data_IF_488490204047
#
_entry.id   IF_488490204047
#
_cell.length_a   1.000
_cell.length_b   1.000
_cell.length_c   1.000
_cell.angle_alpha   90.00
_cell.angle_beta   90.00
_cell.angle_gamma   90.00
#
_symmetry.space_group_name_H-M   'P 1'
#
loop_
_entity.id
_entity.type
_entity.pdbx_description
1 polymer ?
#
# COMPACT_ATOMS: atom_id res chain seq x y z
N UNK A 1 29.60 17.13 -1.10
CA UNK A 1 29.32 17.04 -2.18
C UNK A 1 29.93 15.81 -3.31
N UNK A 2 31.11 15.86 -3.72
CA UNK A 2 32.12 14.89 -4.00
C UNK A 2 31.74 13.40 -3.48
N UNK A 3 31.64 13.17 -1.87
CA UNK A 3 31.37 11.60 -1.92
C UNK A 3 30.25 11.46 -2.32
N UNK A 4 29.15 12.21 -2.58
CA UNK A 4 27.86 11.91 -2.60
C UNK A 4 28.22 11.67 -4.45
N UNK A 5 28.55 12.27 -5.26
CA UNK A 5 28.46 11.97 -6.81
C UNK A 5 29.59 10.66 -6.98
N UNK A 6 30.40 10.37 -6.18
CA UNK A 6 31.37 9.29 -6.28
C UNK A 6 30.32 7.52 -6.03
N UNK A 7 29.59 7.86 -4.92
CA UNK A 7 28.41 6.99 -4.30
C UNK A 7 27.34 6.74 -5.39
N UNK A 8 26.87 8.16 -6.20
CA UNK A 8 26.08 7.63 -7.31
C UNK A 8 26.61 6.95 -8.20
N UNK A 9 27.81 7.43 -8.70
CA UNK A 9 28.33 6.91 -9.92
C UNK A 9 29.00 5.29 -9.59
N UNK A 10 29.38 4.96 -8.15
CA UNK A 10 29.36 3.79 -7.93
C UNK A 10 28.20 2.84 -8.08
N UNK A 11 26.93 2.84 -7.60
CA UNK A 11 25.66 2.73 -7.15
C UNK A 11 24.95 2.40 -9.34
N UNK A 12 25.09 3.54 -9.53
CA UNK A 12 24.56 3.15 -11.38
C UNK A 12 25.71 2.65 -11.94
N UNK A 13 26.89 1.92 -11.79
CA UNK A 13 27.28 1.20 -12.42
C UNK A 13 27.08 -0.42 -12.06
N UNK A 14 26.90 -0.69 -10.70
CA UNK A 14 26.15 -1.43 -10.29
C UNK A 14 24.83 -2.10 -10.70
N UNK A 15 23.77 -0.95 -10.37
CA UNK A 15 22.50 -0.78 -10.96
C UNK A 15 22.09 0.14 -12.31
N UNK A 16 22.62 -0.87 -13.69
CA UNK A 16 22.66 0.95 -14.68
C UNK A 16 20.92 0.23 -15.13
N UNK A 17 20.51 -0.55 -15.00
CA UNK A 17 19.42 -0.65 -15.45
C UNK A 17 18.29 -0.05 -14.23
N UNK A 18 18.26 -0.16 -13.23
CA UNK A 18 17.29 0.70 -12.64
C UNK A 18 18.08 1.84 -12.66
N UNK A 19 18.83 2.78 -13.24
CA UNK A 19 19.63 4.02 -13.12
C UNK A 19 19.02 4.46 -14.40
N UNK A 20 18.55 3.61 -15.50
CA UNK A 20 18.32 3.94 -16.67
C UNK A 20 16.63 3.80 -16.44
N UNK A 21 16.18 2.67 -15.90
CA UNK A 21 14.57 3.24 -15.50
C UNK A 21 14.54 4.56 -14.73
N UNK A 22 15.22 5.23 -13.51
CA UNK A 22 14.90 6.62 -13.05
C UNK A 22 15.22 7.35 -13.94
N UNK A 23 15.96 7.01 -14.74
CA UNK A 23 16.12 8.33 -15.44
C UNK A 23 15.05 8.31 -16.72
N UNK A 24 14.43 7.59 -17.07
CA UNK A 24 13.29 7.34 -17.73
C UNK A 24 11.96 8.05 -16.99
N UNK A 25 12.13 7.47 -16.25
CA UNK A 25 10.88 8.21 -15.41
C UNK A 25 10.94 9.82 -15.12
N UNK A 26 12.14 10.44 -14.78
CA UNK A 26 11.95 11.48 -14.78
C UNK A 26 12.17 12.14 -16.08
N UNK A 27 12.79 11.78 -16.99
CA UNK A 27 12.85 11.80 -18.60
C UNK A 27 11.16 12.49 -18.99
N UNK A 28 10.29 11.10 -18.59
CA UNK A 28 8.76 11.43 -19.15
C UNK A 28 8.08 11.93 -18.04
N UNK A 29 8.52 12.21 -16.68
CA UNK A 29 8.21 13.22 -15.75
C UNK A 29 8.42 14.73 -16.09
N UNK A 30 9.10 14.96 -17.04
CA UNK A 30 9.71 16.45 -17.50
C UNK A 30 8.97 16.53 -18.75
N UNK A 31 9.17 15.88 -19.77
CA UNK A 31 8.58 15.53 -20.80
C UNK A 31 6.73 16.27 -20.99
N UNK A 32 6.07 15.10 -19.78
CA UNK A 32 4.73 14.93 -19.38
C UNK A 32 4.24 15.85 -18.69
N UNK A 33 4.97 17.18 -18.62
CA UNK A 33 5.28 17.68 -16.64
C UNK A 33 4.65 17.02 -15.54
N UNK A 34 4.31 16.05 -15.74
CA UNK A 34 3.45 15.39 -14.69
C UNK A 34 4.42 15.29 -13.50
N UNK A 35 5.81 16.04 -13.40
CA UNK A 35 6.58 16.57 -12.01
C UNK A 35 6.43 17.75 -11.20
N UNK A 36 5.28 18.21 -11.78
CA UNK A 36 4.97 19.37 -11.50
C UNK A 36 3.65 19.91 -11.66
N UNK A 37 2.63 19.21 -12.56
CA UNK A 37 1.07 19.01 -12.64
C UNK A 37 0.77 18.09 -12.47
N UNK A 38 -0.30 17.41 -11.51
CA UNK A 38 -0.97 16.46 -11.46
C UNK A 38 -1.48 15.86 -12.89
N UNK A 39 -1.46 14.31 -13.08
CA UNK A 39 -1.65 13.41 -14.28
C UNK A 39 -2.73 14.03 -14.54
N UNK A 40 -3.95 13.98 -13.86
CA UNK A 40 -5.36 14.07 -13.58
C UNK A 40 -5.65 15.08 -14.41
N UNK A 41 -5.17 16.92 -13.95
CA UNK A 41 -5.24 17.78 -14.33
C UNK A 41 -4.25 17.92 -15.79
N UNK A 42 -3.72 17.61 -15.91
CA UNK A 42 -2.77 17.60 -17.78
C UNK A 42 -3.36 16.53 -18.25
N UNK A 43 -4.35 16.34 -17.83
CA UNK A 43 -4.68 14.88 -19.36
C UNK A 43 -4.04 13.53 -19.12
N UNK A 44 -2.98 13.65 -18.77
CA UNK A 44 -2.15 12.42 -19.28
C UNK A 44 -2.46 11.32 -18.58
N UNK A 45 -3.35 10.92 -17.48
CA UNK A 45 -3.81 9.91 -16.82
C UNK A 45 -5.09 9.51 -18.27
N UNK A 46 -5.70 10.72 -18.48
CA UNK A 46 -7.00 9.94 -19.26
C UNK A 46 -6.32 9.12 -20.76
N UNK A 47 -4.96 10.18 -21.15
CA UNK A 47 -4.48 10.15 -22.47
C UNK A 47 -3.89 8.40 -22.17
N UNK A 48 -2.66 8.14 -21.22
CA UNK A 48 -1.57 7.21 -21.02
C UNK A 48 -2.25 6.32 -20.06
N UNK A 49 -3.36 6.47 -19.17
CA UNK A 49 -3.45 5.61 -18.09
C UNK A 49 -4.02 4.11 -18.05
N UNK A 50 -3.69 3.19 -17.33
CA UNK A 50 -4.73 2.39 -17.20
C UNK A 50 -5.91 2.28 -16.12
N UNK A 51 -6.90 1.27 -16.72
CA UNK A 51 -7.89 1.65 -15.81
C UNK A 51 -8.55 0.69 -16.82
N UNK A 52 -10.79 0.85 -16.10
CA UNK A 52 -11.55 -0.36 -17.33
C UNK A 52 -11.76 0.52 -18.26
N UNK A 53 -11.68 2.37 -18.05
CA UNK A 53 -12.34 2.71 -19.52
C UNK A 53 -11.18 2.72 -20.38
N UNK A 54 -9.80 2.44 -20.64
CA UNK A 54 -8.64 2.21 -21.12
C UNK A 54 -9.15 1.23 -21.64
N UNK A 55 -9.10 0.38 -21.40
CA UNK A 55 -9.21 -1.23 -21.79
C UNK A 55 -10.31 -1.72 -22.68
N UNK A 56 -11.29 -0.72 -22.07
CA UNK A 56 -12.42 -1.04 -23.15
C UNK A 56 -12.59 0.21 -24.62
N UNK A 57 -11.81 0.77 -24.32
CA UNK A 57 -11.86 1.44 -25.38
C UNK A 57 -10.13 0.91 -26.31
N UNK A 58 -9.82 -0.40 -26.27
CA UNK A 58 -8.55 -1.28 -26.89
C UNK A 58 -7.06 -0.68 -26.56
N UNK A 59 -6.97 0.49 -25.21
CA UNK A 59 -5.64 0.72 -25.59
C UNK A 59 -4.88 0.12 -24.26
N UNK A 60 -4.92 -1.49 -24.66
CA UNK A 60 -3.89 -1.77 -23.95
C UNK A 60 -2.47 -1.92 -23.28
N UNK A 61 -1.79 -1.06 -24.73
CA UNK A 61 -0.76 -0.30 -24.52
C UNK A 61 -0.18 0.38 -23.32
N UNK A 62 -1.42 1.10 -22.31
CA UNK A 62 -1.10 1.55 -21.57
C UNK A 62 -1.15 1.13 -20.24
N UNK A 63 -0.86 0.16 -19.71
CA UNK A 63 0.17 -0.88 -18.81
C UNK A 63 1.12 -0.10 -18.89
N UNK A 64 2.23 0.17 -20.02
CA UNK A 64 3.30 0.04 -20.37
C UNK A 64 3.15 1.77 -20.06
N UNK A 65 2.19 2.36 -21.18
CA UNK A 65 2.77 3.79 -20.85
C UNK A 65 2.50 4.79 -19.99
N UNK A 66 1.47 4.17 -19.06
CA UNK A 66 1.15 5.40 -17.69
C UNK A 66 2.19 4.78 -16.66
N UNK A 67 2.87 3.87 -17.21
CA UNK A 67 4.01 3.25 -15.75
C UNK A 67 5.04 4.52 -15.40
N UNK A 68 5.51 5.23 -16.77
CA UNK A 68 6.81 6.30 -16.24
C UNK A 68 5.98 7.34 -16.14
N UNK A 69 4.74 8.07 -15.94
CA UNK A 69 4.16 9.13 -15.73
C UNK A 69 3.35 9.05 -14.54
N UNK A 70 4.31 10.54 -13.72
CA UNK A 70 3.74 10.59 -11.50
C UNK A 70 2.96 10.97 -11.49
N UNK A 71 2.00 10.21 -10.98
CA UNK A 71 0.04 10.57 -10.36
C UNK A 71 -0.16 12.27 -10.12
N UNK A 72 1.01 12.23 -9.21
CA UNK A 72 1.13 13.72 -8.63
C UNK A 72 2.64 14.04 -8.00
N UNK A 73 3.12 15.48 -8.43
CA UNK A 73 4.67 15.90 -8.03
C UNK A 73 5.11 15.24 -6.94
N UNK A 74 4.57 15.44 -6.22
CA UNK A 74 4.93 14.98 -4.51
C UNK A 74 5.44 13.28 -4.67
N UNK A 75 4.56 12.89 -5.28
CA UNK A 75 4.79 11.06 -5.39
C UNK A 75 6.02 10.63 -5.90
N UNK A 76 6.81 11.50 -7.22
CA UNK A 76 8.13 11.26 -7.25
C UNK A 76 9.04 10.88 -6.12
N UNK A 77 8.84 12.05 -5.24
CA UNK A 77 10.04 11.54 -3.74
C UNK A 77 9.91 10.09 -3.36
N UNK A 78 8.41 9.74 -3.61
CA UNK A 78 8.53 8.09 -3.23
C UNK A 78 8.55 7.40 -4.35
N UNK A 79 8.42 7.37 -5.46
CA UNK A 79 8.14 6.50 -6.26
C UNK A 79 9.86 5.80 -6.79
N UNK A 80 10.64 7.40 -6.47
CA UNK A 80 12.11 7.59 -7.10
C UNK A 80 12.63 6.68 -5.78
N UNK A 81 12.92 6.88 -5.12
CA UNK A 81 13.27 5.96 -3.91
C UNK A 81 12.37 4.13 -3.62
N UNK A 82 11.79 3.79 -4.08
CA UNK A 82 11.01 2.34 -4.37
C UNK A 82 11.96 2.03 -5.49
N UNK A 83 12.09 2.57 -6.86
CA UNK A 83 12.51 2.06 -7.74
C UNK A 83 14.67 1.76 -7.28
N UNK A 84 14.72 3.26 -6.68
CA UNK A 84 16.63 3.01 -6.45
C UNK A 84 16.60 1.66 -5.45
N UNK A 85 15.92 1.73 -3.94
CA UNK A 85 15.93 0.68 -3.29
C UNK A 85 14.93 -0.88 -3.78
N UNK A 86 14.46 -0.81 -4.39
CA UNK A 86 13.66 -2.09 -4.52
C UNK A 86 14.12 -2.59 -5.88
N UNK A 87 14.58 -1.96 -6.97
CA UNK A 87 15.21 -2.53 -8.20
C UNK A 87 16.62 -2.34 -8.20
N UNK A 88 17.32 -1.39 -7.00
CA UNK A 88 18.76 -1.60 -6.95
C UNK A 88 19.28 -2.45 -6.22
N UNK A 89 18.30 -2.92 -5.09
CA UNK A 89 18.77 -4.31 -4.59
C UNK A 89 18.91 -5.45 -5.07
N UNK A 90 17.21 -5.64 -5.93
CA UNK A 90 17.40 -6.56 -6.86
C UNK A 90 18.14 -7.10 -7.86
N UNK A 91 18.39 -5.92 -8.87
CA UNK A 91 19.68 -5.68 -9.77
C UNK A 91 20.87 -6.24 -9.06
N UNK A 92 21.80 -5.62 -8.52
CA UNK A 92 22.80 -5.83 -7.70
C UNK A 92 22.68 -6.96 -7.29
N UNK A 93 21.71 -7.67 -6.86
CA UNK A 93 21.78 -9.16 -6.22
C UNK A 93 21.55 -9.92 -6.87
N UNK A 94 20.76 -10.04 -7.52
CA UNK A 94 20.08 -11.16 -8.52
C UNK A 94 20.30 -10.86 -10.22
N UNK A 95 20.42 -9.65 -10.79
CA UNK A 95 21.00 -9.53 -11.62
C UNK A 95 19.54 -8.32 -12.35
N UNK A 96 19.99 -7.89 -13.48
CA UNK A 96 19.00 -7.15 -14.31
C UNK A 96 17.31 -7.40 -14.55
N UNK A 97 17.81 -9.08 -15.93
CA UNK A 97 16.51 -9.57 -15.70
C UNK A 97 15.67 -10.21 -14.64
N UNK A 98 16.07 -10.12 -13.28
CA UNK A 98 15.50 -10.67 -12.39
C UNK A 98 14.57 -9.83 -11.92
N UNK A 99 15.31 -8.11 -11.67
CA UNK A 99 14.67 -7.32 -11.47
C UNK A 99 13.55 -6.66 -11.87
N UNK A 100 13.96 -6.82 -13.34
CA UNK A 100 12.75 -6.56 -14.80
C UNK A 100 11.44 -7.44 -14.46
N UNK A 101 11.75 -8.98 -14.02
CA UNK A 101 10.77 -9.49 -13.90
C UNK A 101 10.00 -9.35 -12.81
N UNK A 102 10.63 -8.60 -11.82
CA UNK A 102 10.30 -8.45 -10.37
C UNK A 102 9.11 -7.27 -10.79
N UNK A 103 9.41 -6.43 -11.65
CA UNK A 103 8.90 -4.97 -12.08
C UNK A 103 7.94 -5.30 -12.66
N UNK A 104 7.85 -6.17 -13.88
CA UNK A 104 6.88 -5.91 -14.89
C UNK A 104 5.96 -6.80 -14.39
N UNK A 105 6.37 -8.35 -13.82
CA UNK A 105 5.43 -9.11 -13.51
C UNK A 105 4.84 -8.86 -13.03
N UNK A 106 4.85 -8.24 -11.62
CA UNK A 106 3.62 -7.73 -10.47
C UNK A 106 2.86 -6.72 -10.89
N UNK A 107 3.79 -5.70 -11.77
CA UNK A 107 2.69 -4.45 -12.25
C UNK A 107 1.92 -5.16 -12.98
N UNK A 108 2.06 -5.63 -14.56
CA UNK A 108 1.27 -6.33 -15.04
C UNK A 108 0.51 -7.51 -14.38
N UNK A 109 0.39 -7.99 -13.46
CA UNK A 109 -0.16 -8.86 -13.03
C UNK A 109 -1.15 -8.62 -12.08
N UNK A 110 -0.74 -7.63 -11.51
CA UNK A 110 -1.54 -6.45 -10.47
C UNK A 110 -3.02 -5.59 -11.15
N UNK A 111 -2.29 -4.96 -12.53
CA UNK A 111 -3.32 -4.69 -13.32
C UNK A 111 -4.29 -5.08 -13.89
N UNK A 112 -3.83 -6.60 -14.24
CA UNK A 112 -4.87 -7.34 -15.22
C UNK A 112 -6.34 -7.68 -13.82
N UNK A 113 -5.49 -8.69 -12.45
CA UNK A 113 -5.91 -8.59 -11.53
C UNK A 113 -7.39 -7.83 -11.17
N UNK A 114 -6.58 -6.54 -11.02
CA UNK A 114 -7.62 -5.04 -10.82
C UNK A 114 -8.56 -5.04 -11.33
N UNK A 115 -8.40 -5.09 -13.00
CA UNK A 115 -9.26 -4.44 -13.81
C UNK A 115 -10.70 -5.48 -14.09
N UNK A 116 -9.69 -6.92 -14.13
CA UNK A 116 -10.48 -8.12 -14.56
C UNK A 116 -11.63 -8.48 -12.53
N UNK A 117 -11.32 -7.67 -11.88
CA UNK A 117 -11.94 -7.67 -10.33
C UNK A 117 -12.97 -6.41 -10.88
N UNK A 118 -12.73 -5.52 -10.87
CA UNK A 118 -13.72 -4.48 -11.52
C UNK A 118 -14.58 -4.81 -12.35
N UNK A 119 -14.45 -5.48 -13.68
CA UNK A 119 -14.89 -5.89 -14.62
C UNK A 119 -16.06 -6.86 -14.03
N UNK A 120 -15.75 -7.69 -13.06
CA UNK A 120 -16.74 -8.31 -12.45
C UNK A 120 -17.38 -7.93 -11.46
N UNK A 121 -17.40 -7.30 -10.39
CA UNK A 121 -18.26 -6.36 -9.71
C UNK A 121 -18.87 -5.00 -9.86
N UNK A 122 -18.60 -4.32 -11.18
CA UNK A 122 -19.05 -3.37 -11.18
C UNK A 122 -20.41 -3.49 -11.74
N UNK A 123 -20.45 -4.53 -12.76
CA UNK A 123 -22.11 -5.12 -13.17
C UNK A 123 -22.51 -5.33 -11.84
N UNK A 124 -22.53 -5.89 -10.97
CA UNK A 124 -23.04 -6.35 -9.84
C UNK A 124 -24.07 -4.79 -8.99
N UNK A 125 -23.21 -3.80 -9.03
CA UNK A 125 -23.97 -2.33 -8.29
C UNK A 125 -22.90 -2.63 -7.18
N UNK A 126 -21.83 -2.86 -7.09
CA UNK A 126 -20.86 -2.68 -5.81
C UNK A 126 -20.51 -1.30 -5.81
N UNK A 127 -20.74 -0.23 -5.02
CA UNK A 127 -21.03 1.29 -4.76
C UNK A 127 -18.98 1.38 -5.35
N UNK A 128 -18.21 0.96 -4.02
CA UNK A 128 -16.56 1.21 -4.66
C UNK A 128 -16.23 0.35 -6.09
N UNK A 129 -16.49 -0.68 -6.40
CA UNK A 129 -16.17 -0.49 -7.69
C UNK A 129 -16.74 -0.68 -8.84
N UNK A 130 -17.75 0.20 -8.99
CA UNK A 130 -18.33 1.00 -9.81
C UNK A 130 -17.53 2.39 -9.84
N UNK A 131 -17.19 2.99 -9.18
CA UNK A 131 -16.40 4.49 -8.65
C UNK A 131 -15.13 4.08 -9.31
N UNK A 132 -14.55 3.08 -8.76
CA UNK A 132 -12.99 2.75 -9.30
C UNK A 132 -12.75 2.35 -10.82
N UNK A 133 -14.10 1.50 -11.33
CA UNK A 133 -14.21 1.32 -12.59
C UNK A 133 -13.81 2.47 -13.71
N UNK A 134 -14.50 3.67 -13.29
CA UNK A 134 -14.29 5.04 -13.77
C UNK A 134 -12.92 5.12 -14.00
N UNK A 135 -12.22 5.28 -13.08
CA UNK A 135 -11.11 5.94 -13.30
C UNK A 135 -10.03 4.99 -13.85
N UNK A 136 -8.70 6.39 -14.29
CA UNK A 136 -7.73 5.58 -15.19
C UNK A 136 -6.49 6.04 -14.00
N UNK A 137 -5.40 4.88 -13.98
CA UNK A 137 -4.05 5.28 -12.95
C UNK A 137 -2.50 5.05 -13.68
N UNK A 138 -2.10 6.03 -13.03
CA UNK A 138 -0.84 6.13 -13.82
C UNK A 138 0.60 5.62 -12.43
N UNK A 139 1.43 5.04 -12.97
CA UNK A 139 2.79 5.36 -11.98
C UNK A 139 3.68 3.86 -11.22
N UNK A 140 4.77 4.19 -11.57
CA UNK A 140 5.84 2.93 -10.87
C UNK A 140 5.55 2.42 -9.79
N UNK A 141 4.91 3.31 -9.17
CA UNK A 141 4.69 2.64 -7.57
C UNK A 141 4.07 1.56 -7.31
N UNK A 142 3.41 0.74 -8.34
CA UNK A 142 2.79 -0.91 -8.34
C UNK A 142 4.09 -1.67 -8.87
N UNK A 143 4.79 -1.40 -9.52
CA UNK A 143 5.67 -2.09 -10.38
C UNK A 143 7.17 -2.32 -8.83
N UNK A 144 7.58 -0.65 -8.50
CA UNK A 144 8.41 -0.43 -6.88
C UNK A 144 7.30 -1.95 -5.87
N UNK A 145 6.08 -1.43 -5.21
CA UNK A 145 5.93 -1.91 -4.26
C UNK A 145 5.95 -3.74 -4.42
N UNK A 146 5.35 -4.14 -5.75
CA UNK A 146 5.38 -5.86 -6.01
C UNK A 146 7.12 -6.05 -6.08
N UNK A 147 7.78 -5.07 -6.83
CA UNK A 147 9.25 -5.59 -6.55
C UNK A 147 9.63 -5.85 -5.42
N UNK A 148 9.79 -5.11 -4.20
CA UNK A 148 10.00 -4.78 -2.91
C UNK A 148 9.24 -6.10 -2.26
N UNK A 149 8.03 -6.95 -2.82
CA UNK A 149 7.46 -7.69 -2.24
C UNK A 149 8.12 -9.22 -2.59
N UNK A 150 8.83 -9.37 -3.74
CA UNK A 150 9.34 -10.29 -4.69
C UNK A 150 10.69 -9.98 -4.16
N UNK A 151 11.49 -9.23 -3.02
CA UNK A 151 12.74 -9.02 -2.59
C UNK A 151 13.02 -9.56 -1.29
N UNK A 152 11.63 -9.94 -0.93
CA UNK A 152 11.58 -9.91 0.72
C UNK A 152 11.29 -12.13 0.91
N UNK A 153 12.02 -12.21 -0.32
CA UNK A 153 11.85 -13.72 -0.41
C UNK A 153 13.50 -13.78 -0.10
N UNK A 154 14.30 -12.77 -0.59
CA UNK A 154 15.58 -13.31 -0.15
C UNK A 154 16.02 -13.08 1.12
N UNK A 155 15.63 -12.54 1.83
CA UNK A 155 15.35 -12.58 3.34
C UNK A 155 15.65 -14.15 4.63
N UNK A 156 16.30 -13.47 5.61
CA UNK A 156 16.07 -14.65 6.35
C UNK A 156 14.69 -14.93 6.72
N UNK A 157 14.25 -16.34 7.46
CA UNK A 157 12.55 -16.28 7.41
C UNK A 157 12.19 -15.07 8.71
N UNK A 158 12.71 -14.57 9.70
CA UNK A 158 12.22 -14.26 10.96
C UNK A 158 12.11 -12.19 10.09
N UNK A 159 12.81 -12.08 9.05
CA UNK A 159 13.15 -10.63 8.73
C UNK A 159 11.99 -10.53 7.78
N UNK A 160 11.68 -12.25 6.92
CA UNK A 160 10.70 -12.22 5.93
C UNK A 160 9.28 -12.05 6.27
N UNK A 161 9.13 -12.42 7.41
CA UNK A 161 7.56 -12.55 8.32
C UNK A 161 7.71 -11.26 8.76
N UNK A 162 8.66 -10.92 9.09
CA UNK A 162 7.79 -9.14 9.87
C UNK A 162 7.68 -7.85 8.79
N UNK A 163 8.35 -8.00 7.92
CA UNK A 163 8.45 -7.32 6.43
C UNK A 163 7.08 -7.80 6.29
N UNK A 164 6.88 -8.72 5.40
CA UNK A 164 5.56 -9.40 4.85
C UNK A 164 4.35 -8.26 5.49
N UNK A 165 4.17 -8.98 6.96
CA UNK A 165 3.41 -8.79 8.09
C UNK A 165 3.08 -7.06 8.03
N UNK A 166 4.20 -6.22 7.71
CA UNK A 166 3.73 -5.08 7.93
C UNK A 166 4.04 -4.58 6.74
N UNK A 167 4.46 -4.66 5.61
CA UNK A 167 3.63 -4.52 4.41
C UNK A 167 2.19 -4.78 4.14
N UNK A 168 2.15 -5.67 4.17
CA UNK A 168 0.47 -6.46 4.04
C UNK A 168 -0.90 -5.58 5.13
N UNK A 169 -0.10 -5.35 6.30
CA UNK A 169 -1.24 -4.74 6.65
C UNK A 169 -1.03 -3.01 6.18
N UNK A 170 0.16 -2.75 5.90
CA UNK A 170 0.07 -0.77 5.45
C UNK A 170 -0.69 -0.89 4.34
N UNK A 171 -0.60 -1.94 3.30
CA UNK A 171 -1.42 -1.99 2.03
C UNK A 171 -2.49 -2.22 1.93
N UNK A 172 -3.31 -3.03 3.32
CA UNK A 172 -4.39 -3.09 3.68
C UNK A 172 -5.06 -2.42 4.47
N UNK A 173 -4.31 -1.02 4.98
CA UNK A 173 -5.04 -0.34 5.53
C UNK A 173 -5.53 1.26 4.53
N UNK A 174 -4.96 0.90 3.39
CA UNK A 174 -5.38 2.00 2.16
C UNK A 174 -5.81 1.05 1.43
N UNK A 175 -6.19 0.30 0.95
CA UNK A 175 -7.13 -0.73 0.57
C UNK A 175 -8.31 -0.01 1.23
N UNK A 176 -8.76 -0.34 2.63
CA UNK A 176 -9.62 -0.49 3.36
C UNK A 176 -10.25 1.45 3.43
N UNK A 177 -9.38 1.91 4.02
CA UNK A 177 -9.88 3.68 4.05
C UNK A 177 -9.10 5.09 3.28
N UNK A 178 -8.75 4.08 2.19
CA UNK A 178 -8.59 5.08 1.17
C UNK A 178 -9.22 4.90 -0.28
N UNK A 179 -9.16 3.26 -0.14
CA UNK A 179 -9.76 2.81 -1.30
C UNK A 179 -9.66 3.37 -2.74
N UNK A 180 -8.56 4.05 -2.90
CA UNK A 180 -8.57 4.27 -4.72
C UNK A 180 -7.51 3.21 -5.53
N UNK A 181 -8.02 3.95 -6.89
CA UNK A 181 -7.37 2.55 -7.43
C UNK A 181 -5.89 2.08 -7.31
N UNK A 182 -4.81 3.26 -7.35
CA UNK A 182 -3.78 2.84 -6.71
C UNK A 182 -3.40 1.63 -5.82
N UNK A 183 -4.14 2.67 -4.60
CA UNK A 183 -4.13 1.19 -3.25
C UNK A 183 -4.30 0.17 -3.85
N UNK A 184 -5.68 -0.41 -4.45
CA UNK A 184 -6.11 -1.37 -4.98
C UNK A 184 -4.89 -2.37 -5.71
N UNK A 185 -4.24 -1.87 -6.30
CA UNK A 185 -3.14 -2.31 -7.61
C UNK A 185 -1.83 -2.67 -6.72
N UNK A 186 -1.85 -1.88 -5.76
CA UNK A 186 -0.67 -1.53 -4.49
C UNK A 186 -0.58 -3.10 -3.96
N UNK A 187 -1.74 -3.06 -3.63
CA UNK A 187 -2.31 -4.04 -2.40
C UNK A 187 -2.00 -5.41 -3.29
N UNK A 188 -2.49 -5.49 -4.47
CA UNK A 188 -2.09 -7.03 -5.37
C UNK A 188 -0.85 -6.74 -5.73
N UNK A 189 -0.33 -6.17 -6.47
CA UNK A 189 0.97 -6.24 -6.78
C UNK A 189 2.11 -6.17 -5.43
N UNK A 190 1.35 -6.16 -4.85
CA UNK A 190 2.80 -6.66 -3.29
C UNK A 190 2.27 -8.17 -3.40
N UNK A 191 1.43 -8.86 -3.37
CA UNK A 191 0.72 -10.22 -2.96
C UNK A 191 1.28 -10.99 -4.09
N UNK A 192 1.19 -10.56 -5.50
CA UNK A 192 1.85 -10.90 -6.22
C UNK A 192 3.35 -10.77 -6.15
N UNK A 193 3.93 -10.06 -5.56
CA UNK A 193 5.28 -9.92 -5.61
C UNK A 193 6.22 -11.17 -4.33
N UNK A 194 4.80 -11.41 -3.36
CA UNK A 194 5.13 -12.25 -2.48
C UNK A 194 5.05 -13.87 -3.07
N UNK A 195 4.26 -14.05 -3.99
CA UNK A 195 4.26 -15.20 -4.53
C UNK A 195 5.40 -15.22 -5.42
N UNK A 196 5.71 -14.92 -6.30
CA UNK A 196 6.75 -15.16 -7.26
C UNK A 196 8.03 -14.99 -6.90
N UNK A 197 8.13 -13.89 -5.76
CA UNK A 197 9.80 -13.43 -5.68
C UNK A 197 10.26 -14.96 -5.12
N UNK A 198 10.17 -16.38 -4.33
CA UNK A 198 11.12 -17.40 -4.58
C UNK A 198 11.33 -17.44 -5.70
N UNK A 199 10.47 -17.79 -6.86
CA UNK A 199 10.94 -18.11 -8.31
C UNK A 199 11.97 -16.93 -8.41
N UNK A 200 11.52 -15.69 -8.70
CA UNK A 200 12.59 -14.65 -9.09
C UNK A 200 13.68 -14.36 -8.57
N UNK A 201 13.94 -14.70 -7.44
CA UNK A 201 15.34 -15.13 -6.54
C UNK A 201 16.15 -16.36 -6.67
N UNK A 202 15.26 -17.23 -6.86
CA UNK A 202 15.62 -18.70 -6.79
C UNK A 202 15.81 -19.36 -5.89
N UNK A 203 14.99 -18.82 -5.07
CA UNK A 203 15.10 -19.78 -3.46
C UNK A 203 13.84 -20.78 -3.61
N UNK A 204 14.15 -22.16 -2.77
CA UNK A 204 13.24 -23.07 -2.78
C UNK A 204 12.00 -22.55 -1.77
N UNK A 205 11.06 -22.55 -2.53
CA UNK A 205 9.55 -22.11 -1.76
C UNK A 205 9.40 -23.25 -0.49
N UNK A 206 9.32 -22.17 0.61
CA UNK A 206 9.25 -22.92 2.01
C UNK A 206 7.79 -22.71 2.14
N UNK A 207 7.38 -23.66 2.65
CA UNK A 207 5.67 -23.90 3.07
C UNK A 207 5.54 -22.86 4.35
N UNK A 208 4.91 -22.25 4.22
CA UNK A 208 4.37 -21.15 5.42
C UNK A 208 4.37 -21.95 6.78
N UNK A 209 5.06 -21.81 7.96
CA UNK A 209 5.18 -21.82 9.32
C UNK A 209 4.85 -21.24 10.20
N UNK A 210 3.17 -21.39 10.79
CA UNK A 210 2.60 -21.19 11.33
C UNK A 210 3.40 -20.86 13.20
N UNK A 211 4.38 -21.84 12.99
CA UNK A 211 5.34 -21.56 14.50
C UNK A 211 5.79 -20.19 14.61
N UNK A 212 4.94 -19.12 15.07
CA UNK A 212 5.90 -17.96 15.71
C UNK A 212 6.30 -17.73 17.26
N UNK A 213 7.54 -17.44 16.83
CA UNK A 213 8.37 -17.09 18.00
C UNK A 213 7.85 -16.09 19.05
N UNK A 214 7.70 -15.67 20.25
CA UNK A 214 6.94 -15.02 21.42
C UNK A 214 7.98 -13.70 20.49
N UNK A 215 9.19 -13.44 19.90
CA UNK A 215 9.16 -11.69 19.24
C UNK A 215 8.58 -11.82 17.90
N UNK A 216 8.37 -12.53 17.17
CA UNK A 216 7.09 -12.38 16.16
C UNK A 216 5.90 -12.70 16.53
N UNK A 217 5.32 -12.79 17.39
CA UNK A 217 3.79 -12.21 18.48
C UNK A 217 4.04 -10.78 18.47
N UNK A 218 5.45 -10.55 19.47
CA UNK A 218 5.61 -9.36 19.74
C UNK A 218 5.23 -8.38 18.90
N UNK A 219 6.00 -8.22 17.25
CA UNK A 219 6.01 -7.50 16.44
C UNK A 219 5.07 -7.58 15.32
N UNK A 220 3.72 -8.69 15.42
CA UNK A 220 2.81 -8.58 15.20
C UNK A 220 1.57 -7.88 15.70
N UNK A 221 1.72 -8.00 16.93
CA UNK A 221 0.71 -7.35 17.63
C UNK A 221 1.15 -5.49 17.43
N UNK A 222 2.39 -5.16 17.44
CA UNK A 222 3.08 -3.92 17.24
C UNK A 222 2.67 -3.71 15.83
N UNK A 223 2.86 -4.06 15.12
CA UNK A 223 2.37 -4.13 13.32
C UNK A 223 0.97 -3.89 13.67
N UNK A 224 0.21 -4.30 14.03
CA UNK A 224 -1.48 -4.13 14.56
C UNK A 224 -1.53 -2.66 14.56
N UNK A 225 -0.97 -2.09 16.14
CA UNK A 225 -0.99 -0.73 16.56
C UNK A 225 -0.50 0.46 15.45
N UNK A 226 0.54 -0.09 14.54
CA UNK A 226 0.96 0.71 13.49
C UNK A 226 0.17 0.95 12.41
N UNK A 227 -0.94 0.09 12.06
CA UNK A 227 -2.06 -0.24 11.45
C UNK A 227 -3.47 0.77 11.54
N UNK A 228 -3.72 0.55 12.92
CA UNK A 228 -4.99 1.47 13.67
C UNK A 228 -3.84 3.10 13.35
N UNK A 229 -2.65 3.18 13.57
CA UNK A 229 -2.05 4.77 13.36
C UNK A 229 -2.04 5.09 12.17
N UNK A 230 -1.71 4.11 11.05
CA UNK A 230 -1.69 4.91 9.68
C UNK A 230 -3.72 4.68 8.87
N UNK A 231 -4.35 3.90 9.82
CA UNK A 231 -6.03 3.96 9.21
C UNK A 231 -6.46 5.69 9.90
N UNK A 232 -5.50 5.90 11.21
CA UNK A 232 -6.18 7.39 11.76
C UNK A 232 -5.92 8.84 10.42
N UNK A 233 -4.42 8.54 10.60
CA UNK A 233 -3.58 9.44 9.74
C UNK A 233 -4.47 8.86 8.11
N UNK A 234 -4.47 7.90 7.75
CA UNK A 234 -5.15 8.20 6.31
C UNK A 234 -6.69 9.18 6.41
N UNK A 235 -7.60 8.60 7.17
CA UNK A 235 -8.77 8.97 7.57
C UNK A 235 -8.69 10.76 7.19
N UNK A 236 -7.85 11.19 8.63
CA UNK A 236 -7.30 12.57 8.54
C UNK A 236 -7.08 13.15 7.72
N UNK A 237 -6.18 12.72 6.92
CA UNK A 237 -5.63 13.25 5.76
C UNK A 237 -6.54 13.12 4.45
N UNK A 238 -7.10 12.12 4.29
CA UNK A 238 -8.16 11.76 2.88
C UNK A 238 -9.55 12.49 3.18
N UNK A 239 -9.82 13.34 3.62
CA UNK A 239 -11.53 13.38 4.02
C UNK A 239 -12.55 13.22 2.87
N UNK A 240 -13.33 12.68 2.77
CA UNK A 240 -14.54 12.33 1.50
C UNK A 240 -13.91 11.40 0.03
N UNK A 241 -13.07 10.70 0.21
CA UNK A 241 -13.57 9.80 -0.86
C UNK A 241 -13.73 8.17 0.06
N UNK A 242 -14.47 7.87 0.42
CA UNK A 242 -15.02 6.58 1.11
C UNK A 242 -14.27 5.34 0.48
N UNK A 243 -13.36 4.72 0.74
CA UNK A 243 -13.02 3.41 0.93
C UNK A 243 -13.58 2.24 0.64
N UNK A 244 -13.74 1.32 0.11
CA UNK A 244 -14.45 -0.25 0.28
C UNK A 244 -15.19 -0.16 1.64
N UNK A 245 -14.73 0.43 3.22
CA UNK A 245 -15.96 0.65 3.70
C UNK A 245 -16.61 1.75 4.09
N UNK A 246 -16.64 2.31 2.58
CA UNK A 246 -18.13 3.68 2.49
C UNK A 246 -17.63 4.50 4.13
N UNK A 247 -16.61 4.65 4.42
CA UNK A 247 -16.99 5.77 5.52
C UNK A 247 -16.34 7.04 4.86
N UNK A 248 -18.04 7.49 5.08
CA UNK A 248 -18.36 9.18 4.49
C UNK A 248 -18.13 10.17 5.20
N UNK A 249 -16.78 10.66 5.01
CA UNK A 249 -15.85 11.65 5.80
C UNK A 249 -16.24 13.09 5.23
N UNK A 250 -17.14 13.81 4.67
CA UNK A 250 -17.34 15.12 3.92
C UNK A 250 -16.93 16.26 4.22
N UNK A 251 -16.43 16.32 5.53
CA UNK A 251 -15.27 17.39 5.94
C UNK A 251 -13.94 17.53 6.96
N UNK A 252 -13.29 17.76 7.03
CA UNK A 252 -12.01 17.93 7.45
C UNK A 252 -12.33 18.02 8.80
N UNK A 253 -11.66 17.31 9.56
CA UNK A 253 -12.18 17.29 11.23
C UNK A 253 -11.87 18.54 11.88
N UNK A 254 -12.81 19.08 12.73
CA UNK A 254 -12.51 20.23 13.59
C UNK A 254 -11.31 19.86 14.26
N UNK A 255 -10.57 21.35 15.04
CA UNK A 255 -9.69 21.21 15.46
C UNK A 255 -9.56 20.53 16.89
N UNK A 256 -10.48 20.31 17.34
CA UNK A 256 -10.45 19.48 18.34
C UNK A 256 -10.65 18.03 18.29
N UNK A 257 -10.94 17.73 17.24
CA UNK A 257 -10.76 16.09 16.89
C UNK A 257 -9.73 16.15 16.34
N UNK A 258 -8.73 16.85 15.56
CA UNK A 258 -7.47 16.35 15.05
C UNK A 258 -6.66 16.21 16.48
N UNK A 259 -7.19 17.15 16.91
CA UNK A 259 -5.88 17.28 18.70
C UNK A 259 -6.34 16.11 19.14
N UNK A 260 -7.49 15.50 19.60
CA UNK A 260 -7.49 13.76 19.99
C UNK A 260 -7.20 12.94 19.34
N UNK A 261 -7.03 12.74 17.86
CA UNK A 261 -6.74 12.18 17.34
C UNK A 261 -5.66 12.05 17.34
N UNK A 262 -4.85 13.05 16.90
CA UNK A 262 -3.14 13.40 17.33
C UNK A 262 -2.82 12.10 18.92
N UNK A 263 -3.32 13.18 19.95
CA UNK A 263 -3.47 12.44 21.18
C UNK A 263 -3.48 10.91 20.88
N UNK A 264 -4.47 10.45 20.69
CA UNK A 264 -4.82 8.92 20.29
C UNK A 264 -3.65 8.39 19.66
N UNK A 265 -2.83 8.71 18.31
CA UNK A 265 -1.82 8.55 17.64
C UNK A 265 -0.71 8.17 18.13
N UNK A 266 -0.18 9.56 18.97
CA UNK A 266 1.11 9.27 20.36
C UNK A 266 0.76 8.25 21.01
N UNK A 267 -0.57 7.84 21.78
CA UNK A 267 -0.39 6.75 22.80
C UNK A 267 -0.37 5.49 21.88
N UNK A 268 -0.98 5.19 20.75
CA UNK A 268 -1.16 3.73 20.06
C UNK A 268 0.71 3.69 19.44
N UNK A 269 1.29 5.12 19.63
CA UNK A 269 3.09 5.02 19.04
C UNK A 269 4.01 4.02 20.11
N UNK A 270 3.57 4.85 21.36
CA UNK A 270 3.94 4.64 22.60
C UNK A 270 3.33 3.15 23.36
N UNK A 271 2.50 2.57 22.71
CA UNK A 271 1.71 1.19 22.73
C UNK A 271 2.38 -0.24 21.82
N UNK A 272 2.81 0.76 20.86
CA UNK A 272 3.35 -0.15 19.42
C UNK A 272 4.95 -0.26 20.19
N UNK A 273 5.45 0.53 20.47
CA UNK A 273 6.98 0.64 20.79
C UNK A 273 6.60 -0.63 22.15
N UNK A 274 6.01 -0.11 23.16
CA UNK A 274 6.38 -0.98 24.61
C UNK A 274 5.91 -2.46 24.29
N UNK A 275 4.48 -2.96 23.19
CA UNK A 275 4.60 -4.16 23.02
C UNK A 275 5.69 -4.81 21.82
N UNK A 276 6.59 -4.12 21.33
CA UNK A 276 7.91 -4.52 20.35
C UNK A 276 8.60 -4.90 21.21
N UNK A 277 8.83 -3.95 23.02
CA UNK A 277 10.10 -3.94 23.56
C UNK A 277 9.38 -5.13 24.76
N UNK A 278 8.48 -5.53 24.30
CA UNK A 278 8.17 -6.67 25.58
C UNK A 278 7.70 -6.46 26.96
N UNK A 279 7.44 -4.73 26.66
CA UNK A 279 7.06 -4.54 28.35
C UNK A 279 5.70 -4.52 28.66
N UNK A 280 5.38 -5.33 29.79
CA UNK A 280 4.18 -6.07 30.66
C UNK A 280 3.21 -4.58 30.80
N UNK A 281 3.59 -3.36 31.18
CA UNK A 281 2.37 -2.64 31.34
C UNK A 281 2.04 -2.75 29.65
N UNK A 282 2.36 -1.99 28.95
CA UNK A 282 1.88 -1.79 27.66
C UNK A 282 1.14 -3.19 27.19
N UNK A 283 1.28 -4.17 27.22
CA UNK A 283 0.40 -5.12 27.22
C UNK A 283 -0.85 -5.42 28.08
N UNK A 284 -0.92 -5.02 29.21
CA UNK A 284 -1.75 -4.97 30.27
C UNK A 284 -2.80 -3.50 29.96
N UNK A 285 -2.06 -2.76 29.44
CA UNK A 285 -3.04 -1.03 28.92
C UNK A 285 -4.02 -1.60 27.86
N UNK A 286 -2.97 -2.31 27.03
CA UNK A 286 -4.04 -2.98 25.23
C UNK A 286 -4.95 -3.68 25.79
N UNK A 287 -4.66 -4.91 26.84
CA UNK A 287 -5.90 -5.73 27.01
C UNK A 287 -7.12 -5.11 27.79
N UNK A 288 -6.65 -4.09 28.91
CA UNK A 288 -7.62 -3.63 29.31
C UNK A 288 -8.78 -2.75 28.30
N UNK A 289 -8.12 -2.22 27.68
CA UNK A 289 -9.02 -1.22 27.05
C UNK A 289 -9.65 -2.20 25.48
N UNK A 290 -8.73 -3.20 25.53
CA UNK A 290 -9.84 -4.58 24.35
C UNK A 290 -10.76 -4.67 25.34
N UNK A 291 -10.81 -5.32 25.86
CA UNK A 291 -11.88 -5.80 27.30
C UNK A 291 -13.04 -4.69 27.12
N UNK A 292 -12.60 -3.35 27.57
CA UNK A 292 -13.38 -3.03 27.74
C UNK A 292 -14.43 -2.03 26.98
N UNK A 293 -13.51 -1.76 25.52
CA UNK A 293 -14.27 -2.07 23.80
C UNK A 293 -14.87 -3.18 24.41
N UNK A 294 -14.62 -4.27 24.12
CA UNK A 294 -15.30 -5.03 23.87
C UNK A 294 -16.86 -5.63 25.04
N UNK A 295 -16.54 -4.96 25.78
CA UNK A 295 -17.85 -4.78 27.01
C UNK A 295 -19.01 -4.10 26.27
N UNK A 296 -18.37 -2.46 26.22
CA UNK A 296 -19.36 -1.39 25.57
C UNK A 296 -20.02 -2.05 24.39
N UNK A 297 -19.33 -2.78 23.25
CA UNK A 297 -20.06 -3.04 22.35
C UNK A 297 -21.30 -4.31 22.66
N UNK A 298 -21.16 -4.98 23.32
CA UNK A 298 -21.69 -6.18 23.89
C UNK A 298 -23.07 -5.69 24.67
N UNK A 299 -22.63 -4.51 25.46
CA UNK A 299 -23.68 -3.89 25.93
C UNK A 299 -24.67 -2.61 24.80
N UNK A 300 -23.69 -2.38 24.05
CA UNK A 300 -24.46 -1.37 23.01
C UNK A 300 -25.89 -2.44 21.75
N UNK A 301 -25.07 -3.34 21.36
CA UNK A 301 -26.14 -4.95 21.08
C UNK A 301 -26.86 -5.22 21.20
N UNK A 302 -26.72 -5.43 23.07
CA UNK A 302 -27.60 -6.36 23.90
C UNK A 302 -28.92 -5.54 24.25
N UNK A 303 -28.79 -3.71 24.25
CA UNK A 303 -29.57 -2.86 24.81
C UNK A 303 -30.85 -3.35 23.93
N UNK A 304 -32.16 -3.54 24.49
CA UNK A 304 -33.02 -3.39 23.25
C UNK A 304 -33.29 -2.10 22.73
N UNK A 305 -33.88 -2.50 21.47
CA UNK A 305 -34.07 -1.19 20.15
C UNK A 305 -35.54 -0.35 21.07
N UNK A 306 -35.22 1.09 20.83
CA UNK A 306 -36.29 1.83 21.47
C UNK A 306 -37.76 1.37 21.08
N UNK A 307 -37.65 0.78 19.75
CA UNK A 307 -38.97 0.23 18.42
C UNK A 307 -39.66 -1.01 19.59
N UNK A 308 -38.49 -1.80 20.06
CA UNK A 308 -39.12 -3.44 20.73
C UNK A 308 -39.87 -2.57 22.44
N UNK A 309 -39.57 -1.74 22.81
CA UNK A 309 -40.09 -1.04 23.60
C UNK A 309 -42.27 -0.75 23.26
N UNK A 310 -42.36 -0.38 22.09
CA UNK A 310 -43.65 0.29 21.90
C UNK A 310 -44.68 -0.87 21.22
N UNK A 311 -43.84 -2.08 21.14
CA UNK A 311 -44.51 -3.20 21.12
C UNK A 311 -45.37 -4.09 22.28
N UNK A 312 -44.77 -4.02 23.06
CA UNK A 312 -45.09 -4.22 24.51
C UNK A 312 -46.36 -3.39 25.28
N UNK A 313 -46.84 -2.86 24.32
CA UNK A 313 -47.98 -2.02 25.74
C UNK A 313 -49.08 -1.92 24.86
#
# INVERSE_FOLDING_TARGET
>A
MKKFFRDAVWWTKRAPITAAIVGLVLLVGIISQSLWVPADESGMAAAYGWGVPAFAQGKWWTIGTGLFITPVPWMALLILPLIIFGGGYLEYRFGALRMLAAFFVTHIAAVLIVIGTLNALAPLGIGWAVELSKVQDVGFSNAGLGAIGAATAALSLSWRRRLRSGLFLYALAFVLFSGVLWDLTHFVALLVGFAVGPAIVKRRYEKPSFSLTTQDQRNLVAQVLVFDIIMLVVVLLAPGKGGILELNNTGGPDASIAIALLVIVIFLALMAYGMYAGRRFAWRVMLAITLLILLVFCLLYTSPSPRDRTRSR
#
